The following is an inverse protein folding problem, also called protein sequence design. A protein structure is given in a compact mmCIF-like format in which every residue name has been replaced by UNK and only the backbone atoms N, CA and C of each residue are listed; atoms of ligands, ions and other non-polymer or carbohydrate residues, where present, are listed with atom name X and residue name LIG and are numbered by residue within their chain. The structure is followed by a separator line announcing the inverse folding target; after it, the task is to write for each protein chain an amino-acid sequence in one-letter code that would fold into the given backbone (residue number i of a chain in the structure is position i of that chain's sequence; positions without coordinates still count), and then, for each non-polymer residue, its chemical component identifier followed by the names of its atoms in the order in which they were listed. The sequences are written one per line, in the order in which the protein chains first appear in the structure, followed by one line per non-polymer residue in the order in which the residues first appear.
data_IF_930623637436
#
_entry.id   IF_930623637436
#
_cell.length_a   1.000
_cell.length_b   1.000
_cell.length_c   1.000
_cell.angle_alpha   90.00
_cell.angle_beta   90.00
_cell.angle_gamma   90.00
#
_symmetry.space_group_name_H-M   'P 1'
#
loop_
_entity.id
_entity.type
_entity.pdbx_description
1 polymer ?
#
# COMPACT_ATOMS: atom_id res chain seq x y z
N UNK A 1 -30.87 1.40 -5.85
CA UNK A 1 -30.68 0.74 -4.72
C UNK A 1 -29.22 0.10 -4.67
N UNK A 2 -28.94 -0.67 -5.79
CA UNK A 2 -27.95 -1.47 -5.94
C UNK A 2 -26.50 -0.84 -5.74
N UNK A 3 -26.96 0.95 -6.74
CA UNK A 3 -25.49 1.61 -6.94
C UNK A 3 -25.10 2.14 -5.80
N UNK A 4 -25.82 2.56 -4.69
CA UNK A 4 -25.27 3.26 -3.24
C UNK A 4 -24.77 2.12 -2.26
N UNK A 5 -25.20 0.90 -2.57
CA UNK A 5 -24.12 -0.23 -1.70
C UNK A 5 -22.94 -0.27 -2.06
N UNK A 6 -22.63 0.05 -3.58
CA UNK A 6 -21.73 -0.18 -4.30
C UNK A 6 -20.88 0.96 -3.70
N UNK A 7 -21.15 2.39 -4.02
CA UNK A 7 -20.74 3.66 -3.40
C UNK A 7 -20.29 3.15 -1.77
N UNK A 8 -20.76 3.26 -0.79
CA UNK A 8 -20.73 3.02 -0.12
C UNK A 8 -19.64 1.72 0.69
N UNK A 9 -20.04 0.72 -0.24
CA UNK A 9 -18.48 -0.58 -0.21
C UNK A 9 -16.85 0.18 -0.71
N UNK A 10 -17.05 0.90 -1.87
CA UNK A 10 -16.00 1.57 -2.21
C UNK A 10 -15.14 2.66 -1.39
N UNK A 11 -16.61 3.38 -0.58
CA UNK A 11 -16.47 4.38 -0.17
C UNK A 11 -15.51 3.95 1.29
N UNK A 12 -15.47 2.43 1.91
CA UNK A 12 -14.98 1.83 3.06
C UNK A 12 -13.79 1.26 2.86
N UNK A 13 -14.03 0.68 1.54
CA UNK A 13 -12.32 0.48 0.71
C UNK A 13 -11.46 1.43 0.82
N UNK A 14 -11.79 2.61 0.12
CA UNK A 14 -10.86 3.76 0.46
C UNK A 14 -10.63 4.77 1.84
N UNK A 15 -11.26 4.53 2.76
CA UNK A 15 -11.21 5.14 3.67
C UNK A 15 -10.25 4.22 4.75
N UNK A 16 -10.67 3.07 4.73
CA UNK A 16 -9.44 1.96 5.37
C UNK A 16 -8.44 1.79 4.73
N UNK A 17 -7.96 2.07 3.92
CA UNK A 17 -7.27 2.11 2.89
C UNK A 17 -6.25 3.52 3.75
N UNK A 18 -7.22 4.30 3.16
CA UNK A 18 -6.20 5.73 3.81
C UNK A 18 -6.14 6.26 5.76
N UNK A 19 -6.84 4.87 6.37
CA UNK A 19 -6.76 4.96 7.55
C UNK A 19 -5.43 4.15 7.93
N UNK A 20 -5.17 3.46 7.11
CA UNK A 20 -4.08 2.44 7.29
C UNK A 20 -3.11 3.36 6.54
N UNK A 21 -2.86 3.88 5.64
CA UNK A 21 -1.43 5.14 5.10
C UNK A 21 -1.97 6.07 6.23
N UNK A 22 -2.51 6.41 6.81
CA UNK A 22 -2.15 7.61 8.12
C UNK A 22 -1.50 6.94 9.08
N UNK A 23 -1.86 5.64 9.65
CA UNK A 23 -1.09 4.95 10.69
C UNK A 23 0.24 4.58 10.37
N UNK A 24 0.65 4.08 9.48
CA UNK A 24 1.83 3.72 8.44
C UNK A 24 2.61 4.82 8.60
N UNK A 25 2.36 6.19 7.86
CA UNK A 25 3.12 7.28 7.82
C UNK A 25 3.29 7.66 9.38
N UNK A 26 2.24 8.00 10.50
CA UNK A 26 2.34 8.11 11.88
C UNK A 26 3.35 7.17 12.66
N UNK A 27 3.35 6.18 11.99
CA UNK A 27 4.27 4.43 13.15
C UNK A 27 5.92 5.15 12.37
N UNK A 28 5.91 5.37 10.89
CA UNK A 28 7.50 5.43 10.40
C UNK A 28 7.91 6.72 11.22
N UNK A 29 7.07 8.28 11.13
CA UNK A 29 7.55 9.04 11.56
C UNK A 29 7.97 8.74 13.39
N UNK A 30 7.27 8.41 14.00
CA UNK A 30 8.15 7.78 15.66
C UNK A 30 9.11 7.11 15.93
N UNK A 31 8.93 6.05 14.84
CA UNK A 31 10.18 5.00 14.81
C UNK A 31 11.56 5.83 14.11
N UNK A 32 11.22 6.77 12.95
CA UNK A 32 12.42 7.40 12.75
C UNK A 32 12.93 8.47 13.59
N UNK A 33 12.57 9.02 13.81
CA UNK A 33 12.44 10.38 15.34
C UNK A 33 13.24 9.70 16.47
N UNK A 34 12.66 8.01 16.96
CA UNK A 34 13.32 7.23 17.97
C UNK A 34 14.81 6.46 17.90
N UNK A 35 14.69 5.95 16.86
CA UNK A 35 15.34 5.14 16.51
C UNK A 35 15.81 4.73 15.07
N UNK A 36 16.32 5.12 14.15
CA UNK A 36 16.44 5.65 12.82
C UNK A 36 16.54 4.35 11.99
N UNK A 37 17.46 3.22 12.43
CA UNK A 37 18.13 2.06 12.30
C UNK A 37 16.76 1.20 12.31
N UNK A 38 16.15 1.40 13.45
CA UNK A 38 15.19 0.42 13.35
C UNK A 38 14.33 1.08 12.77
N UNK A 39 13.58 2.29 11.97
CA UNK A 39 12.57 2.53 11.23
C UNK A 39 12.83 2.11 9.81
N UNK A 40 14.36 2.08 9.42
CA UNK A 40 14.94 1.36 7.94
C UNK A 40 14.87 0.00 8.42
N UNK A 41 14.99 -0.83 9.38
CA UNK A 41 14.27 -2.31 9.46
C UNK A 41 12.98 -2.83 9.00
N UNK A 42 12.30 -1.82 9.74
CA UNK A 42 10.56 -1.99 9.78
C UNK A 42 10.15 -1.54 8.50
N UNK A 43 10.25 -0.45 7.73
CA UNK A 43 10.16 -0.18 6.83
C UNK A 43 10.97 -1.25 5.35
N UNK A 44 11.99 -1.99 5.45
CA UNK A 44 12.23 -3.30 4.65
C UNK A 44 11.73 -4.36 4.60
N UNK A 45 11.19 -4.87 6.07
CA UNK A 45 10.02 -6.02 6.56
C UNK A 45 9.06 -5.56 5.96
N UNK A 46 8.51 -4.31 6.03
CA UNK A 46 7.00 -3.70 5.13
C UNK A 46 6.93 -4.20 3.95
N UNK A 47 7.91 -3.43 3.16
CA UNK A 47 8.13 -3.84 1.61
C UNK A 47 8.30 -5.15 1.25
N UNK A 48 9.38 -5.86 2.09
CA UNK A 48 9.07 -7.47 1.50
C UNK A 48 7.56 -8.24 1.60
N UNK A 49 6.96 -7.99 3.06
CA UNK A 49 5.63 -7.98 3.22
C UNK A 49 4.52 -7.97 2.41
N UNK A 50 4.69 -7.22 1.84
CA UNK A 50 3.80 -6.43 0.51
C UNK A 50 4.30 -7.59 -0.97
N UNK A 51 5.49 -7.32 -1.00
CA UNK A 51 5.83 -8.25 -2.37
C UNK A 51 5.64 -9.70 -2.35
N UNK A 52 5.48 -10.36 -1.13
CA UNK A 52 4.80 -11.58 -0.41
C UNK A 52 3.47 -11.79 -0.63
N UNK A 53 2.66 -10.59 -0.44
CA UNK A 53 1.36 -10.64 -0.05
C UNK A 53 1.02 -11.01 -2.08
N UNK A 54 1.27 -9.41 -2.74
CA UNK A 54 1.30 -9.71 -4.16
C UNK A 54 1.58 -11.03 -5.37
N UNK A 55 2.87 -11.35 -4.85
CA UNK A 55 2.63 -12.20 -5.39
C UNK A 55 2.21 -13.85 -4.79
N UNK A 56 1.83 -14.19 -3.93
CA UNK A 56 0.85 -14.75 -3.88
C UNK A 56 -0.42 -14.84 -4.46
N UNK A 57 -1.04 -13.39 -3.93
CA UNK A 57 -1.94 -12.76 -5.06
C UNK A 57 -2.27 -13.73 -6.29
N UNK A 58 -0.98 -13.49 -7.42
CA UNK A 58 -0.69 -13.62 -8.65
C UNK A 58 -0.95 -15.28 -9.06
N UNK A 59 0.16 -15.79 -7.92
CA UNK A 59 -0.04 -17.43 -7.96
C UNK A 59 -1.29 -18.27 -7.55
N UNK A 60 -1.87 -17.45 -6.46
CA UNK A 60 -3.39 -18.71 -6.39
C UNK A 60 -4.15 -18.35 -7.37
N UNK A 61 -4.18 -17.19 -7.84
CA UNK A 61 -5.50 -16.24 -8.99
C UNK A 61 -6.41 -16.01 -8.11
N UNK A 62 -6.62 -15.47 -6.68
CA UNK A 62 -7.52 -15.26 -5.86
C UNK A 62 -8.29 -13.85 -6.66
N UNK A 63 -8.29 -13.24 -7.47
CA UNK A 63 -9.01 -12.27 -8.19
C UNK A 63 -9.32 -12.94 -9.89
N UNK A 64 -9.40 -14.20 -10.06
CA UNK A 64 -8.92 -15.15 -11.36
C UNK A 64 -8.02 -14.12 -12.28
N UNK A 65 -8.58 -13.92 -13.77
CA UNK A 65 -7.74 -13.77 -14.77
C UNK A 65 -6.90 -12.80 -14.78
N UNK A 66 -7.49 -11.63 -13.67
CA UNK A 66 -6.80 -10.20 -13.48
C UNK A 66 -6.15 -10.16 -12.30
N UNK A 67 -5.65 -11.18 -11.92
CA UNK A 67 -5.01 -11.16 -10.63
C UNK A 67 -4.16 -10.86 -10.76
N UNK A 68 -2.78 -10.69 -12.14
CA UNK A 68 -1.75 -9.86 -12.24
C UNK A 68 -1.55 -8.69 -12.35
N UNK A 69 -3.13 -7.92 -13.40
CA UNK A 69 -2.87 -6.67 -13.69
C UNK A 69 -3.52 -5.32 -12.20
N UNK A 70 -4.44 -6.65 -11.42
CA UNK A 70 -4.82 -6.06 -9.64
C UNK A 70 -3.52 -5.82 -9.10
N UNK A 71 -2.47 -6.93 -9.11
CA UNK A 71 -0.99 -6.91 -8.02
C UNK A 71 -0.38 -5.92 -8.39
N UNK A 72 -0.16 -5.78 -10.08
CA UNK A 72 0.75 -4.50 -10.48
C UNK A 72 0.09 -3.21 -9.92
N UNK A 73 -1.39 -2.86 -10.39
CA UNK A 73 -2.14 -1.67 -9.78
C UNK A 73 -2.24 -1.23 -8.32
N UNK A 74 -1.47 -2.74 -7.13
CA UNK A 74 -2.09 -2.27 -5.87
C UNK A 74 -0.58 -2.14 -5.63
N UNK A 75 0.80 -2.61 -6.09
CA UNK A 75 2.13 -2.59 -6.09
C UNK A 75 2.82 -1.06 -6.18
N UNK A 76 1.56 -0.75 -7.39
CA UNK A 76 2.42 0.59 -7.72
C UNK A 76 1.62 1.83 -6.56
N UNK A 77 0.71 1.42 -6.07
CA UNK A 77 0.14 2.16 -5.43
C UNK A 77 0.42 2.35 -4.22
N UNK A 78 1.58 1.19 -3.39
CA UNK A 78 1.73 0.66 -2.24
C UNK A 78 3.20 1.54 -2.42
N UNK A 79 3.84 1.29 -3.53
CA UNK A 79 5.28 2.02 -4.11
C UNK A 79 5.16 3.42 -3.68
N UNK A 80 4.22 4.38 -4.22
CA UNK A 80 3.79 5.57 -4.50
C UNK A 80 3.79 5.52 -2.69
N UNK A 81 2.84 5.41 -1.51
CA UNK A 81 2.74 5.40 -0.30
C UNK A 81 4.20 5.58 0.54
N UNK A 82 4.85 4.06 0.16
CA UNK A 82 6.50 4.50 0.62
C UNK A 82 7.60 5.44 0.19
N UNK A 83 7.49 5.63 -0.72
CA UNK A 83 8.53 6.66 -1.42
C UNK A 83 7.81 7.86 -0.66
N UNK A 84 6.80 8.11 -0.72
CA UNK A 84 6.34 9.52 0.44
C UNK A 84 7.01 9.15 1.97
N UNK A 85 6.45 8.22 2.25
CA UNK A 85 6.94 8.05 3.65
C UNK A 85 8.44 8.11 4.20
N UNK A 86 9.26 7.38 2.97
CA UNK A 86 10.55 7.97 3.21
C UNK A 86 11.29 9.10 2.90
N UNK A 87 10.16 10.25 2.44
CA UNK A 87 10.46 11.62 2.23
C UNK A 87 10.71 12.16 0.67
N UNK A 88 10.66 10.76 -0.29
CA UNK A 88 11.49 10.49 -1.57
C UNK A 88 10.56 11.51 -2.77
N UNK A 89 10.79 12.29 -3.46
CA UNK A 89 9.84 12.58 -4.52
C UNK A 89 9.32 11.87 -4.87
N UNK A 90 7.73 11.70 -4.59
CA UNK A 90 7.18 10.49 -5.50
C UNK A 90 7.26 10.79 -7.14
N UNK A 91 7.96 9.94 -7.81
CA UNK A 91 8.03 9.42 -9.50
C UNK A 91 6.96 9.18 -10.13
N UNK A 92 5.96 10.84 -10.03
CA UNK A 92 5.29 10.29 -11.11
C UNK A 92 5.95 10.45 -12.29
N UNK A 93 5.96 9.23 -13.00
CA UNK A 93 6.38 9.08 -14.39
C UNK A 93 5.44 9.88 -15.41
N UNK A 94 5.54 11.33 -15.57
CA UNK A 94 4.79 11.96 -16.73
C UNK A 94 4.55 11.18 -17.84
N UNK A 95 3.74 11.62 -18.02
CA UNK A 95 3.15 10.90 -19.64
C UNK A 95 3.33 11.54 -20.53
#
# INVERSE_FOLDING_TARGET
MAGLAQLEEQAVERLTLRLVEDAYYDLAAVVQAAKPQAAAALLAVMEQRVTDVLTLLCRTRSEGERSEVIALAVGERIAEIMDQAHGRPSHVRAA
#
